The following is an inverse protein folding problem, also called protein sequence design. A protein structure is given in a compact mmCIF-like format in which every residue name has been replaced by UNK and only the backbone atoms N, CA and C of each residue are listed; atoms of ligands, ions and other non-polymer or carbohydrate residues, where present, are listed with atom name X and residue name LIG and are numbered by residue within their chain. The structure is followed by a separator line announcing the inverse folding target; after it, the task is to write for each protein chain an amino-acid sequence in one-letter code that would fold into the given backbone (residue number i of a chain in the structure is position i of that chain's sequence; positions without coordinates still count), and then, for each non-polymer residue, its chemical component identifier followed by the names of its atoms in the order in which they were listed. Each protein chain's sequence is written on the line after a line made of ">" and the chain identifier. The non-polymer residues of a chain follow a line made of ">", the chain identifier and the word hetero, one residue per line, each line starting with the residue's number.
data_IF_330209280806
#
_entry.id   IF_330209280806
#
_cell.length_a   1.000
_cell.length_b   1.000
_cell.length_c   1.000
_cell.angle_alpha   90.00
_cell.angle_beta   90.00
_cell.angle_gamma   90.00
#
_symmetry.space_group_name_H-M   'P 1'
#
loop_
_entity.id
_entity.type
_entity.pdbx_description
1 polymer ?
#
# COMPACT_ATOMS: atom_id res chain seq x y z
N UNK A 1 -0.39 5.38 1.88
CA UNK A 1 -1.40 5.03 2.00
C UNK A 1 -1.16 4.11 2.65
N UNK A 2 -2.23 3.08 3.33
CA UNK A 2 -2.05 1.72 4.07
C UNK A 2 -3.35 1.00 4.59
N UNK A 3 -3.27 -0.34 4.04
CA UNK A 3 -4.45 -0.91 4.21
C UNK A 3 -4.63 -1.27 5.91
N UNK A 4 -5.77 -1.36 6.71
CA UNK A 4 -6.29 -1.77 8.14
C UNK A 4 -6.21 -2.90 8.24
N UNK A 5 -5.52 -3.73 8.61
CA UNK A 5 -6.36 -5.44 8.39
C UNK A 5 -7.15 -5.29 9.36
N UNK A 6 -7.25 -5.06 10.30
CA UNK A 6 -8.73 -5.24 11.05
C UNK A 6 -10.20 -4.76 10.33
N UNK A 7 -10.15 -3.25 9.76
CA UNK A 7 -10.96 -3.23 8.50
C UNK A 7 -11.55 -3.62 7.60
N UNK A 8 -10.50 -4.02 6.82
CA UNK A 8 -10.26 -5.07 5.63
C UNK A 8 -11.66 -6.20 5.69
N UNK A 9 -12.31 -6.44 4.66
CA UNK A 9 -12.82 -7.56 4.36
C UNK A 9 -12.86 -8.73 3.12
N UNK A 10 -11.61 -8.64 2.67
CA UNK A 10 -10.92 -9.20 1.96
C UNK A 10 -11.84 -9.02 0.71
N UNK A 11 -12.65 -8.07 0.02
CA UNK A 11 -13.46 -8.02 -1.18
C UNK A 11 -12.53 -8.03 -2.49
N UNK A 12 -11.25 -7.93 -2.44
CA UNK A 12 -10.39 -7.91 -3.45
C UNK A 12 -10.62 -6.58 -4.58
N UNK A 13 -11.93 -5.57 -4.22
CA UNK A 13 -11.97 -4.59 -5.03
C UNK A 13 -10.14 -3.44 -5.21
N UNK A 14 -10.05 -3.29 -4.53
CA UNK A 14 -9.24 -2.34 -4.74
C UNK A 14 -7.25 -2.97 -5.86
N UNK A 15 -7.51 -3.90 -5.41
CA UNK A 15 -6.16 -4.62 -6.23
C UNK A 15 -6.04 -4.78 -7.71
N UNK A 16 -7.37 -4.95 -8.55
CA UNK A 16 -7.34 -4.22 -9.57
C UNK A 16 -6.95 -2.70 -10.26
N UNK A 17 -7.70 -2.00 -9.12
CA UNK A 17 -7.72 -0.50 -8.95
C UNK A 17 -6.59 0.55 -9.03
N UNK A 18 -5.86 -0.50 -8.48
CA UNK A 18 -4.04 -0.04 -8.52
C UNK A 18 -2.99 0.40 -9.57
N UNK A 19 -2.59 0.91 -9.74
CA UNK A 19 -2.10 0.90 -11.28
C UNK A 19 -0.47 0.79 -11.04
N UNK A 20 -0.19 1.11 -10.20
CA UNK A 20 1.43 0.64 -9.33
C UNK A 20 1.49 -1.49 -9.07
N UNK A 21 0.19 -1.92 -9.85
CA UNK A 21 0.39 -3.11 -8.80
C UNK A 21 0.39 -3.69 -7.50
N UNK A 22 0.58 -3.21 -6.41
CA UNK A 22 1.09 -2.87 -5.15
C UNK A 22 0.03 -2.96 -4.19
N UNK A 23 -0.86 -3.60 -4.48
CA UNK A 23 -1.50 -4.27 -3.55
C UNK A 23 -1.85 -5.76 -3.85
N UNK A 24 -1.81 -6.93 -2.34
CA UNK A 24 -1.90 -7.70 -3.13
C UNK A 24 -3.09 -8.55 -1.47
N UNK A 25 -3.07 -9.74 -1.50
CA UNK A 25 -4.06 -10.20 -0.62
C UNK A 25 -2.42 -10.45 0.61
N UNK A 26 -2.99 -10.77 1.92
CA UNK A 26 -2.11 -11.37 2.28
C UNK A 26 -1.17 -12.69 2.81
N UNK A 27 -1.53 -13.06 1.88
CA UNK A 27 -1.27 -14.62 1.62
C UNK A 27 -0.46 -14.71 0.55
N UNK A 28 -0.99 -13.99 -0.24
CA UNK A 28 -0.24 -13.46 -1.81
C UNK A 28 0.95 -12.45 -1.72
N UNK A 29 1.39 -11.93 -0.81
CA UNK A 29 2.29 -11.17 -0.58
C UNK A 29 3.39 -11.42 -1.30
N UNK A 30 4.52 -10.97 -2.45
CA UNK A 30 5.51 -11.54 -2.57
C UNK A 30 6.52 -12.21 -1.57
N UNK A 31 7.36 -12.82 -1.73
CA UNK A 31 8.12 -13.05 -1.39
C UNK A 31 9.59 -11.96 -1.03
N UNK A 32 9.91 -11.57 0.26
CA UNK A 32 10.76 -10.27 0.59
C UNK A 32 10.37 -8.89 0.71
N UNK A 33 8.96 -9.21 0.48
CA UNK A 33 8.25 -8.05 1.04
C UNK A 33 7.58 -8.71 1.90
N UNK A 34 7.49 -9.45 3.17
CA UNK A 34 6.60 -9.32 3.91
C UNK A 34 6.38 -8.57 5.19
N UNK A 35 7.32 -7.58 5.45
CA UNK A 35 7.71 -6.30 6.20
C UNK A 35 6.42 -5.73 5.72
N UNK A 36 6.11 -5.48 4.82
CA UNK A 36 4.96 -4.51 4.51
C UNK A 36 3.05 -4.82 5.51
N UNK A 37 3.36 -6.06 5.54
CA UNK A 37 2.10 -6.42 6.47
C UNK A 37 2.39 -5.39 7.74
N UNK A 38 3.39 -5.98 8.78
CA UNK A 38 3.30 -5.31 9.62
C UNK A 38 3.50 -3.45 9.90
N UNK A 39 4.45 -2.89 8.58
CA UNK A 39 3.52 -1.79 8.22
C UNK A 39 2.50 -1.12 8.13
N UNK A 40 1.93 -1.73 7.36
CA UNK A 40 0.42 -1.94 7.20
C UNK A 40 -0.55 -1.60 8.58
N UNK A 41 0.00 -2.91 8.77
CA UNK A 41 -0.84 -3.21 10.45
C UNK A 41 -0.47 -1.64 11.22
N UNK A 42 0.93 -1.47 11.99
CA UNK A 42 1.42 -0.29 12.57
C UNK A 42 0.95 0.93 11.77
N UNK A 43 1.35 1.61 10.74
CA UNK A 43 0.80 2.50 9.96
C UNK A 43 -0.37 3.30 10.20
N UNK A 44 -1.74 2.18 9.87
CA UNK A 44 -2.86 2.52 10.30
C UNK A 44 -3.65 2.94 11.22
N UNK A 45 -3.20 2.13 12.49
CA UNK A 45 -3.08 2.89 13.96
C UNK A 45 -2.80 4.79 13.64
N UNK A 46 -1.96 4.84 13.29
CA UNK A 46 -1.50 6.13 13.42
C UNK A 46 -1.45 7.45 12.12
N UNK A 47 -1.78 7.23 11.01
CA UNK A 47 -2.18 7.83 10.17
C UNK A 47 -3.71 8.61 9.92
N UNK A 48 -3.86 9.19 9.19
CA UNK A 48 -5.47 9.62 9.12
C UNK A 48 -5.57 8.63 8.01
N UNK A 49 -7.14 8.71 8.05
CA UNK A 49 -7.90 8.13 7.25
C UNK A 49 -8.23 8.88 5.77
N UNK A 50 -8.15 7.91 4.71
CA UNK A 50 -7.92 8.93 3.28
C UNK A 50 -9.59 7.48 2.94
N UNK A 51 -10.55 9.11 2.49
CA UNK A 51 -11.71 8.31 1.46
C UNK A 51 -12.47 8.99 0.70
N UNK A 52 -11.52 9.57 0.09
CA UNK A 52 -11.52 10.35 -1.25
C UNK A 52 -10.00 10.63 -1.92
N UNK A 53 -10.76 10.29 -3.75
CA UNK A 53 -9.27 10.03 -4.30
C UNK A 53 -8.45 11.69 -4.66
N UNK A 54 -7.58 11.39 -4.60
CA UNK A 54 -6.90 12.60 -4.67
C UNK A 54 -5.92 12.80 -5.97
N UNK A 55 -5.04 13.41 -6.65
CA UNK A 55 -4.37 13.41 -7.91
C UNK A 55 -2.92 12.72 -7.36
N UNK A 56 -2.48 11.62 -8.34
CA UNK A 56 -1.09 10.93 -7.89
C UNK A 56 -0.21 12.00 -7.33
N UNK A 57 1.07 11.36 -6.68
CA UNK A 57 2.44 12.54 -6.35
C UNK A 57 2.58 13.02 -7.66
N UNK A 58 3.73 14.26 -7.33
CA UNK A 58 4.48 14.70 -8.94
C UNK A 58 5.57 14.14 -9.25
N UNK A 59 5.46 13.40 -10.15
CA UNK A 59 6.94 11.87 -10.42
C UNK A 59 6.66 10.85 -10.94
N UNK A 60 5.14 10.73 -9.71
CA UNK A 60 5.01 9.00 -10.18
C UNK A 60 5.01 8.15 -10.95
N UNK A 61 5.26 8.48 -12.63
CA UNK A 61 5.60 7.53 -13.16
C UNK A 61 6.85 7.22 -13.31
N UNK A 62 7.72 8.11 -13.25
CA UNK A 62 9.25 7.91 -12.86
C UNK A 62 9.60 6.96 -12.28
N UNK A 63 8.71 6.64 -10.59
CA UNK A 63 8.54 5.88 -9.02
C UNK A 63 7.99 4.44 -9.67
N UNK A 64 6.98 4.55 -10.70
CA UNK A 64 6.53 2.81 -10.55
C UNK A 64 7.36 2.40 -11.74
N UNK A 65 7.32 0.93 -10.89
CA UNK A 65 7.85 -0.58 -10.80
C UNK A 65 9.90 -0.22 -10.65
N UNK A 66 9.75 1.35 -9.87
CA UNK A 66 11.05 1.06 -8.77
C UNK A 66 11.24 0.11 -7.87
N UNK A 67 12.32 -0.73 -7.29
CA UNK A 67 12.26 -1.56 -6.86
C UNK A 67 12.70 -0.56 -5.46
N UNK A 68 12.84 -1.12 -3.77
CA UNK A 68 13.63 -0.92 -3.03
C UNK A 68 13.08 0.09 -2.13
N UNK A 69 12.08 0.84 -2.67
CA UNK A 69 11.51 2.31 -2.36
C UNK A 69 11.10 2.06 -1.13
N UNK A 70 11.72 1.37 -0.20
CA UNK A 70 11.03 0.97 1.35
C UNK A 70 11.69 2.57 2.33
N UNK A 71 13.16 2.44 1.60
CA UNK A 71 13.80 3.19 2.01
C UNK A 71 13.28 5.16 1.92
N UNK A 72 12.25 5.49 1.03
CA UNK A 72 12.06 6.60 1.03
C UNK A 72 10.64 6.84 1.74
N UNK A 73 10.22 5.52 2.48
CA UNK A 73 8.99 5.61 3.25
C UNK A 73 9.26 6.59 4.42
N UNK A 74 8.44 7.59 4.42
CA UNK A 74 7.89 9.04 5.41
C UNK A 74 7.15 8.80 6.80
N UNK A 75 6.99 8.73 7.73
CA UNK A 75 6.55 8.22 8.68
C UNK A 75 5.83 9.07 9.14
#
# INVERSE_FOLDING_TARGET
>A
MVINPDECIDCALCEPECPANAIFSEDEVPSGQEEFLKINEELSAVWPNITEKKDALPDYEKWDGVKGKIQYLER
#
